data_IF_033588963691
#
_entry.id   IF_033588963691
#
_cell.length_a   1.000
_cell.length_b   1.000
_cell.length_c   1.000
_cell.angle_alpha   90.00
_cell.angle_beta   90.00
_cell.angle_gamma   90.00
#
_symmetry.space_group_name_H-M   'P 1'
#
loop_
_entity.id
_entity.type
_entity.pdbx_description
1 polymer ?
#
# COMPACT_ATOMS: atom_id res chain seq x y z
N UNK A 1 4.59 -10.10 38.24
CA UNK A 1 4.57 -9.70 37.15
C UNK A 1 3.58 -9.61 36.16
N UNK A 2 2.35 -9.37 36.29
CA UNK A 2 0.99 -9.58 35.36
C UNK A 2 0.99 -7.78 35.04
N UNK A 3 1.65 -7.58 34.11
CA UNK A 3 1.06 -5.90 33.44
C UNK A 3 1.27 -5.99 32.26
N UNK A 4 1.36 -6.79 31.40
CA UNK A 4 1.35 -7.04 29.75
C UNK A 4 -0.15 -7.88 29.33
N UNK A 5 -1.37 -7.09 29.87
CA UNK A 5 -2.43 -7.02 29.67
C UNK A 5 -2.78 -6.26 28.18
N UNK A 6 -2.98 -7.26 27.61
CA UNK A 6 -3.83 -6.93 26.01
C UNK A 6 -4.07 -6.00 24.58
N UNK A 7 -3.48 -5.07 25.12
CA UNK A 7 -3.73 -3.94 23.99
C UNK A 7 -2.30 -4.05 22.85
N UNK A 8 -1.07 -4.01 23.58
CA UNK A 8 -0.06 -3.98 22.72
C UNK A 8 0.70 -4.87 21.79
N UNK A 9 0.45 -5.92 21.91
CA UNK A 9 1.61 -7.22 21.57
C UNK A 9 1.36 -7.61 20.01
N UNK A 10 0.05 -7.07 19.47
CA UNK A 10 0.21 -7.26 17.76
C UNK A 10 0.77 -6.12 17.05
N UNK A 11 0.27 -4.82 17.78
CA UNK A 11 1.26 -3.35 17.19
C UNK A 11 2.47 -3.55 16.69
N UNK A 12 3.29 -3.93 18.57
CA UNK A 12 4.57 -4.37 18.68
C UNK A 12 5.12 -5.67 17.93
N UNK A 13 4.05 -6.85 17.60
CA UNK A 13 4.52 -7.50 16.39
C UNK A 13 4.62 -7.01 15.13
N UNK A 14 3.80 -6.58 14.97
CA UNK A 14 3.66 -5.62 13.41
C UNK A 14 5.04 -4.81 13.00
N UNK A 15 5.25 -3.84 14.06
CA UNK A 15 6.43 -3.02 13.35
C UNK A 15 8.01 -4.06 13.49
N UNK A 16 8.06 -5.74 14.41
CA UNK A 16 8.54 -6.01 14.11
C UNK A 16 8.94 -6.62 12.71
N UNK A 17 7.60 -7.02 12.53
CA UNK A 17 7.90 -7.68 11.02
C UNK A 17 8.21 -6.73 9.44
N UNK A 18 7.18 -5.71 10.08
CA UNK A 18 8.33 -4.32 8.93
C UNK A 18 9.14 -4.07 9.46
N UNK A 19 9.99 -4.15 10.44
CA UNK A 19 11.46 -3.93 10.54
C UNK A 19 12.07 -4.75 10.08
N UNK A 20 11.81 -6.42 10.29
CA UNK A 20 12.42 -6.94 9.99
C UNK A 20 12.69 -7.64 8.40
N UNK A 21 11.43 -7.32 8.03
CA UNK A 21 10.89 -7.46 6.47
C UNK A 21 12.23 -5.95 5.53
N UNK A 22 11.90 -5.10 6.15
CA UNK A 22 13.02 -3.70 5.59
C UNK A 22 14.51 -4.37 5.67
N UNK A 23 14.99 -4.88 6.53
CA UNK A 23 16.39 -5.41 7.15
C UNK A 23 16.48 -6.41 6.54
N UNK A 24 15.96 -6.93 5.36
CA UNK A 24 16.50 -8.34 4.72
C UNK A 24 15.75 -9.42 6.07
N UNK A 25 15.35 -9.66 6.97
CA UNK A 25 15.55 -11.02 8.22
C UNK A 25 14.15 -11.35 8.06
N UNK A 26 13.86 -12.16 6.81
CA UNK A 26 12.31 -12.78 6.60
C UNK A 26 12.24 -13.88 7.38
N UNK A 27 13.09 -14.35 7.07
CA UNK A 27 13.39 -15.86 8.48
C UNK A 27 12.90 -15.31 10.26
N UNK A 28 13.02 -14.37 10.43
CA UNK A 28 12.78 -13.58 12.07
C UNK A 28 11.23 -13.28 12.10
N UNK A 29 11.14 -13.08 11.05
CA UNK A 29 9.29 -12.53 11.14
C UNK A 29 8.67 -13.69 11.30
N UNK A 30 9.05 -15.16 10.64
CA UNK A 30 8.41 -16.36 10.74
C UNK A 30 8.71 -16.80 12.44
N UNK A 31 9.74 -16.83 12.75
CA UNK A 31 9.57 -17.03 14.39
C UNK A 31 8.72 -16.56 15.17
N UNK A 32 8.90 -14.79 14.81
CA UNK A 32 8.04 -14.22 15.99
C UNK A 32 6.28 -14.79 15.70
N UNK A 33 5.87 -15.22 14.54
CA UNK A 33 4.68 -15.57 14.22
C UNK A 33 4.33 -16.81 15.18
N UNK A 34 5.57 -18.13 14.79
CA UNK A 34 5.47 -19.49 15.27
C UNK A 34 5.28 -19.04 16.97
N UNK A 35 6.64 -18.49 17.56
CA UNK A 35 6.29 -18.11 19.21
C UNK A 35 5.15 -17.40 19.45
N UNK A 36 4.31 -16.79 18.73
CA UNK A 36 2.66 -16.26 19.61
C UNK A 36 1.82 -17.03 19.35
N UNK A 37 1.77 -17.86 18.14
CA UNK A 37 0.94 -19.26 18.45
C UNK A 37 1.22 -20.33 19.65
N UNK A 38 2.79 -20.58 19.53
CA UNK A 38 2.92 -21.68 20.52
C UNK A 38 2.93 -21.18 22.03
N UNK A 39 2.87 -19.69 22.70
CA UNK A 39 2.33 -19.33 23.79
C UNK A 39 1.04 -18.70 24.20
N UNK A 40 0.36 -18.59 23.04
CA UNK A 40 -1.23 -18.87 22.64
C UNK A 40 -1.67 -19.54 21.73
N UNK A 41 -2.25 -20.95 21.37
CA UNK A 41 -2.64 -21.02 20.72
C UNK A 41 -3.86 -20.70 19.78
N UNK A 42 -5.11 -19.95 20.69
CA UNK A 42 -5.87 -19.77 20.18
C UNK A 42 -5.49 -17.97 19.88
N UNK A 43 -4.11 -17.66 19.63
CA UNK A 43 -4.05 -16.46 18.83
C UNK A 43 -4.18 -16.63 17.43
N UNK A 44 -4.29 -17.69 16.86
CA UNK A 44 -4.39 -17.90 15.36
C UNK A 44 -6.01 -17.33 15.28
N UNK A 45 -7.20 -16.73 16.03
CA UNK A 45 -8.52 -16.76 15.06
C UNK A 45 -8.42 -15.16 15.99
N UNK A 46 -7.63 -14.34 16.43
CA UNK A 46 -7.32 -12.85 17.20
C UNK A 46 -7.33 -12.06 15.61
N UNK A 47 -7.74 -11.19 15.53
CA UNK A 47 -8.07 -10.43 14.19
C UNK A 47 -6.31 -9.88 14.28
N UNK A 48 -5.18 -9.27 15.42
CA UNK A 48 -3.94 -8.25 15.14
C UNK A 48 -3.18 -9.49 14.87
N UNK A 49 -3.53 -10.81 15.40
CA UNK A 49 -2.43 -12.18 15.16
C UNK A 49 -2.65 -12.52 13.26
N UNK A 50 -3.84 -12.26 12.76
CA UNK A 50 -4.30 -12.17 11.57
C UNK A 50 -3.71 -11.03 10.89
N UNK A 51 -3.35 -10.17 11.03
CA UNK A 51 -2.88 -8.84 10.46
C UNK A 51 -1.61 -8.98 10.17
N UNK A 52 -0.75 -9.29 11.55
CA UNK A 52 0.57 -9.49 11.51
C UNK A 52 0.78 -10.80 10.80
N UNK A 53 0.27 -11.80 10.51
CA UNK A 53 0.30 -12.85 9.62
C UNK A 53 0.32 -12.38 8.11
N UNK A 54 -1.24 -11.58 7.53
CA UNK A 54 -1.52 -11.00 6.68
C UNK A 54 0.11 -9.90 5.83
N UNK A 55 0.52 -9.34 6.79
CA UNK A 55 1.77 -8.49 6.76
C UNK A 55 2.84 -9.46 5.96
N UNK A 56 3.20 -10.62 6.63
CA UNK A 56 4.11 -11.25 6.71
C UNK A 56 4.06 -11.97 5.09
N UNK A 57 2.91 -12.52 4.93
CA UNK A 57 2.47 -13.55 3.98
C UNK A 57 2.95 -12.22 2.60
N UNK A 58 2.07 -11.15 2.79
CA UNK A 58 2.39 -10.31 1.16
C UNK A 58 4.12 -10.02 1.18
N UNK A 59 5.04 -9.71 2.57
CA UNK A 59 6.44 -9.44 2.61
C UNK A 59 6.81 -10.60 1.57
N UNK A 60 6.59 -11.61 1.85
CA UNK A 60 7.22 -13.34 1.18
C UNK A 60 6.19 -13.33 0.16
N UNK A 61 6.15 -12.70 -0.58
CA UNK A 61 5.37 -12.82 -2.06
C UNK A 61 4.17 -13.70 -2.62
N UNK A 62 3.41 -13.57 -1.04
CA UNK A 62 2.15 -14.50 -1.09
C UNK A 62 0.92 -13.73 -1.03
N UNK A 63 0.51 -12.80 -2.13
CA UNK A 63 -0.45 -11.80 -1.94
C UNK A 63 -2.11 -12.78 -1.74
N UNK A 64 -2.35 -13.90 -2.36
CA UNK A 64 -3.56 -14.54 -2.04
C UNK A 64 -3.37 -15.12 -0.63
N UNK A 65 -2.30 -15.50 0.30
CA UNK A 65 -2.23 -15.47 1.48
C UNK A 65 -2.63 -14.60 2.72
N UNK A 66 -1.88 -13.37 1.93
CA UNK A 66 -2.44 -12.33 2.80
C UNK A 66 -3.74 -11.90 2.42
N UNK A 67 -4.48 -11.70 1.34
CA UNK A 67 -5.41 -11.67 1.19
C UNK A 67 -6.30 -12.35 2.43
N UNK A 68 -6.37 -13.35 2.45
CA UNK A 68 -6.58 -14.71 3.58
C UNK A 68 -6.70 -14.19 4.98
N UNK A 69 -5.22 -14.01 5.62
CA UNK A 69 -5.13 -13.30 6.71
C UNK A 69 -5.64 -12.07 6.84
N UNK A 70 -6.04 -11.27 5.96
CA UNK A 70 -6.20 -9.91 6.29
C UNK A 70 -8.22 -9.95 6.22
N UNK A 71 -8.46 -11.23 5.12
CA UNK A 71 -9.95 -10.95 5.60
C UNK A 71 -10.53 -11.37 6.57
N UNK A 72 -9.83 -11.62 8.04
CA UNK A 72 -9.87 -12.78 8.77
C UNK A 72 -10.08 -11.29 10.00
N UNK A 73 -9.05 -10.34 9.70
CA UNK A 73 -9.56 -9.54 10.51
C UNK A 73 -10.14 -8.02 10.36
N UNK A 74 -10.49 -8.21 8.96
CA UNK A 74 -10.89 -6.82 8.35
C UNK A 74 -12.73 -6.37 9.00
N UNK A 75 -13.12 -6.79 9.64
CA UNK A 75 -14.53 -6.53 10.44
C UNK A 75 -13.87 -6.71 11.94
N UNK A 76 -12.77 -6.30 12.28
CA UNK A 76 -12.06 -5.57 13.72
C UNK A 76 -12.53 -4.58 13.65
N UNK A 77 -12.59 -3.60 15.14
CA UNK A 77 -12.41 -2.00 15.15
C UNK A 77 -11.30 -1.70 15.12
N UNK A 78 -10.22 -2.37 15.18
CA UNK A 78 -8.73 -1.73 15.57
C UNK A 78 -7.75 -2.30 14.48
N UNK A 79 -7.79 -3.22 13.87
CA UNK A 79 -7.38 -4.07 12.48
C UNK A 79 -8.11 -4.20 11.50
N UNK A 80 -8.98 -3.71 11.23
CA UNK A 80 -10.02 -3.89 10.40
C UNK A 80 -9.88 -2.66 9.45
N UNK A 81 -9.50 -1.60 9.57
CA UNK A 81 -9.44 -0.52 8.74
C UNK A 81 -7.67 -0.77 7.99
N UNK A 82 -7.19 -1.51 9.20
CA UNK A 82 -5.49 -1.54 8.45
C UNK A 82 -5.51 -2.47 7.54
N UNK A 83 -6.05 -3.64 7.61
CA UNK A 83 -6.34 -4.85 6.66
C UNK A 83 -7.17 -4.59 5.57
N UNK A 84 -8.52 -3.77 5.93
CA UNK A 84 -8.69 -3.15 4.18
C UNK A 84 -7.61 -2.34 3.41
N UNK A 85 -7.18 -1.63 3.67
CA UNK A 85 -5.92 -0.80 2.75
C UNK A 85 -5.17 -1.50 2.67
N UNK A 86 -4.26 -2.60 3.27
CA UNK A 86 -3.28 -4.00 3.03
C UNK A 86 -4.21 -4.55 1.69
N UNK A 87 -5.65 -4.69 1.79
CA UNK A 87 -6.51 -5.49 1.01
C UNK A 87 -6.60 -5.13 -0.41
N UNK A 88 -6.69 -3.49 -0.06
CA UNK A 88 -6.06 -2.43 -1.37
C UNK A 88 -5.44 -3.04 -2.18
N UNK A 89 -4.08 -2.31 -1.50
CA UNK A 89 -3.16 -2.09 -2.43
C UNK A 89 -2.72 -3.35 -2.88
N UNK A 90 -2.95 -4.73 -2.54
CA UNK A 90 -2.80 -5.85 -2.69
C UNK A 90 -3.44 -6.35 -4.12
N UNK A 91 -5.16 -6.12 -3.77
CA UNK A 91 -5.70 -6.07 -5.33
C UNK A 91 -5.63 -5.57 -6.39
N UNK A 92 -4.78 -4.43 -6.08
CA UNK A 92 -4.42 -3.20 -7.17
C UNK A 92 -2.87 -3.57 -8.26
N UNK A 93 -2.16 -3.78 -6.80
CA UNK A 93 -0.78 -4.92 -7.56
C UNK A 93 -0.46 -5.60 -6.69
N UNK A 94 -0.91 -6.34 -7.22
CA UNK A 94 -0.17 -8.29 -6.61
C UNK A 94 0.82 -8.84 -6.54
N UNK A 95 1.86 -8.05 -7.67
CA UNK A 95 2.98 -8.49 -7.59
C UNK A 95 3.85 -7.44 -7.67
N UNK A 96 3.15 -6.66 -6.75
CA UNK A 96 4.46 -5.38 -6.37
C UNK A 96 5.18 -4.38 -7.39
N UNK A 97 5.01 -4.89 -8.37
CA UNK A 97 5.52 -4.06 -9.82
C UNK A 97 5.71 -2.77 -9.86
N UNK A 98 6.52 -1.87 -10.97
CA UNK A 98 6.65 -0.42 -11.49
C UNK A 98 5.71 -1.09 -12.38
N UNK A 99 4.37 0.45 -11.95
CA UNK A 99 3.87 0.84 -13.34
C UNK A 99 4.74 1.61 -14.55
N UNK A 100 5.03 1.36 -15.57
CA UNK A 100 5.81 2.10 -16.72
C UNK A 100 7.06 2.81 -16.78
N UNK A 101 8.22 1.67 -16.37
CA UNK A 101 9.22 1.78 -17.19
C UNK A 101 9.45 1.01 -18.53
N UNK A 102 10.48 0.76 -18.95
CA UNK A 102 10.63 -0.01 -19.99
C UNK A 102 10.10 -1.48 -20.77
N UNK A 103 9.07 -2.10 -19.40
CA UNK A 103 8.14 -2.50 -19.18
C UNK A 103 7.03 -2.40 -20.20
N UNK A 104 6.97 -0.99 -20.92
CA UNK A 104 6.12 -0.44 -21.85
C UNK A 104 5.73 -1.64 -23.07
N UNK A 105 6.78 -2.39 -23.31
CA UNK A 105 6.61 -3.53 -24.51
C UNK A 105 6.02 -4.70 -23.74
N UNK A 106 5.62 -4.44 -22.64
CA UNK A 106 5.09 -5.45 -21.69
C UNK A 106 3.96 -5.61 -21.25
N UNK A 107 3.62 -4.06 -21.63
CA UNK A 107 2.14 -3.87 -20.98
C UNK A 107 0.82 -3.89 -21.19
N UNK A 108 1.38 -4.37 -22.80
CA UNK A 108 0.29 -5.18 -22.98
C UNK A 108 -0.03 -6.95 -22.78
N UNK A 109 0.72 -7.38 -21.59
CA UNK A 109 0.73 -8.36 -21.38
C UNK A 109 0.14 -8.30 -19.78
N UNK A 110 0.17 -7.22 -19.19
CA UNK A 110 -0.37 -6.99 -17.65
C UNK A 110 -1.95 -6.73 -17.40
N UNK A 111 -2.63 -8.15 -17.62
CA UNK A 111 -4.32 -8.38 -18.00
C UNK A 111 -4.75 -7.42 -18.64
N UNK A 112 -5.99 -8.11 -19.24
CA UNK A 112 -7.40 -7.12 -20.52
C UNK A 112 -7.52 -6.10 -19.24
N UNK A 113 -7.79 -5.05 -20.14
CA UNK A 113 -8.11 -4.14 -19.67
C UNK A 113 -9.58 -4.41 -19.00
N UNK A 114 -10.44 -5.03 -18.70
CA UNK A 114 -11.04 -6.21 -18.17
C UNK A 114 -10.74 -6.48 -16.41
N UNK A 115 -9.11 -6.83 -16.45
CA UNK A 115 -9.18 -7.49 -15.00
C UNK A 115 -8.24 -6.45 -14.20
N UNK A 116 -7.81 -4.82 -15.13
CA UNK A 116 -7.33 -3.86 -14.10
C UNK A 116 -8.68 -3.07 -13.58
N UNK A 117 -10.04 -3.64 -14.40
CA UNK A 117 -11.58 -2.80 -13.96
C UNK A 117 -11.58 -3.54 -12.83
N UNK A 118 -11.93 -4.87 -12.89
CA UNK A 118 -12.62 -5.72 -11.91
C UNK A 118 -11.52 -5.39 -10.77
N UNK A 119 -10.16 -5.09 -10.99
CA UNK A 119 -9.12 -5.51 -9.76
C UNK A 119 -9.62 -4.19 -9.28
N UNK A 120 -10.11 -2.87 -9.59
CA UNK A 120 -9.92 -1.56 -9.41
C UNK A 120 -11.35 -1.85 -8.82
N UNK A 121 -12.85 -2.50 -9.17
CA UNK A 121 -14.35 -2.78 -8.45
C UNK A 121 -14.11 -3.75 -7.23
N UNK A 122 -13.20 -4.60 -7.03
CA UNK A 122 -13.11 -5.38 -5.71
C UNK A 122 -12.31 -4.09 -4.75
N UNK A 123 -11.17 -3.36 -5.04
CA UNK A 123 -10.89 -2.68 -4.19
C UNK A 123 -11.84 -1.28 -3.65
N UNK A 124 -12.47 -1.23 -4.85
CA UNK A 124 -13.74 0.04 -4.15
C UNK A 124 -15.07 -0.77 -3.55
N UNK A 125 -14.91 -1.81 -3.44
CA UNK A 125 -16.02 -2.96 -2.44
C UNK A 125 -15.40 -2.93 -0.88
N UNK A 126 -13.94 -2.72 -0.77
CA UNK A 126 -12.99 -3.09 0.63
C UNK A 126 -12.74 -1.59 0.71
N UNK A 127 -12.78 -0.20 0.12
CA UNK A 127 -12.83 0.75 0.53
C UNK A 127 -14.12 1.51 1.13
N UNK A 128 -15.16 0.52 0.38
CA UNK A 128 -16.63 0.97 1.02
C UNK A 128 -17.00 0.40 2.51
N UNK A 129 -16.33 -0.68 2.63
CA UNK A 129 -16.77 -1.25 4.01
C UNK A 129 -15.45 -0.51 5.35
N UNK A 130 -14.99 0.61 5.03
CA UNK A 130 -13.84 1.16 6.01
C UNK A 130 -14.78 2.45 6.40
N UNK A 131 -14.55 2.58 7.63
CA UNK A 131 -15.99 3.06 8.79
C UNK A 131 -15.15 4.69 8.75
N UNK A 132 -14.34 5.12 8.73
CA UNK A 132 -13.69 6.57 8.83
C UNK A 132 -13.44 7.29 7.66
N UNK A 133 -14.48 7.52 7.14
CA UNK A 133 -14.04 8.46 5.56
C UNK A 133 -14.18 9.76 6.03
N UNK A 134 -14.84 10.34 6.93
CA UNK A 134 -14.31 12.05 6.74
C UNK A 134 -13.25 12.60 7.18
N UNK A 135 -12.69 13.41 6.30
CA UNK A 135 -11.08 14.15 6.43
C UNK A 135 -9.75 13.22 6.79
N UNK A 136 -10.33 11.80 6.22
CA UNK A 136 -8.72 10.43 7.01
C UNK A 136 -8.24 10.72 4.88
N UNK A 137 -6.93 11.58 5.00
CA UNK A 137 -5.98 11.52 3.78
C UNK A 137 -5.76 10.04 3.39
N UNK A 138 -5.74 8.97 4.47
CA UNK A 138 -5.47 7.67 3.91
C UNK A 138 -6.84 6.85 3.07
N UNK A 139 -8.02 7.80 3.10
CA UNK A 139 -9.22 7.21 2.31
C UNK A 139 -8.95 8.21 1.40
N UNK A 140 -9.02 9.34 1.06
CA UNK A 140 -8.77 10.44 0.13
C UNK A 140 -7.32 9.52 -1.13
N UNK A 141 -6.30 9.34 -0.46
CA UNK A 141 -4.83 8.50 -1.09
C UNK A 141 -5.79 7.07 -1.58
N UNK A 142 -6.06 6.30 -0.58
CA UNK A 142 -6.70 5.07 -1.43
C UNK A 142 -7.86 4.92 -2.39
N UNK A 143 -9.06 5.81 -2.52
CA UNK A 143 -10.09 6.41 -3.55
C UNK A 143 -9.12 6.52 -4.54
N UNK A 144 -8.31 8.00 -4.52
CA UNK A 144 -7.60 8.14 -5.88
C UNK A 144 -6.75 7.22 -6.35
N UNK A 145 -6.19 6.46 -5.61
CA UNK A 145 -4.99 5.21 -6.21
C UNK A 145 -5.99 4.47 -6.64
N UNK A 146 -7.18 3.84 -6.49
CA UNK A 146 -8.08 3.00 -7.06
C UNK A 146 -8.47 3.70 -8.49
N UNK A 147 -8.79 4.95 -8.37
CA UNK A 147 -9.28 5.44 -10.03
C UNK A 147 -8.31 5.47 -10.61
N UNK A 148 -6.28 5.50 -10.14
CA UNK A 148 -5.57 5.46 -11.41
C UNK A 148 -5.25 3.95 -11.57
N UNK A 149 -5.54 3.16 -10.53
CA UNK A 149 -5.37 1.83 -11.02
C UNK A 149 -6.57 0.71 -12.31
N UNK A 150 -7.44 1.86 -12.22
CA UNK A 150 -8.66 1.51 -12.83
C UNK A 150 -8.35 1.57 -14.60
N UNK A 151 -7.21 2.17 -15.00
CA UNK A 151 -6.65 2.54 -16.16
C UNK A 151 -7.01 3.73 -17.30
N UNK A 152 -8.60 3.73 -16.52
CA UNK A 152 -9.84 4.59 -17.55
C UNK A 152 -9.11 6.26 -17.19
N UNK A 153 -8.84 6.46 -18.74
CA UNK A 153 -8.25 8.24 -18.92
C UNK A 153 -8.94 8.85 -17.96
N UNK A 154 -10.69 8.74 -17.79
CA UNK A 154 -11.16 9.90 -17.27
C UNK A 154 -10.87 9.95 -15.56
N UNK A 155 -11.16 8.86 -14.94
CA UNK A 155 -10.61 8.36 -13.69
C UNK A 155 -9.27 8.45 -13.15
N UNK A 156 -8.07 8.57 -14.04
CA UNK A 156 -7.13 9.45 -13.89
C UNK A 156 -7.08 10.95 -13.75
N UNK A 157 -7.57 11.89 -14.67
CA UNK A 157 -7.57 12.67 -14.68
C UNK A 157 -8.58 13.25 -13.12
N UNK A 158 -9.44 12.74 -13.38
CA UNK A 158 -9.97 13.09 -12.20
C UNK A 158 -8.98 12.87 -10.78
N UNK A 159 -8.51 11.88 -10.22
CA UNK A 159 -7.22 12.30 -9.38
C UNK A 159 -6.52 12.47 -9.42
N UNK A 160 -5.73 13.00 -10.92
CA UNK A 160 -5.14 14.23 -10.73
C UNK A 160 -5.35 15.14 -10.45
N UNK A 161 -6.63 15.83 -10.67
CA UNK A 161 -7.42 17.33 -10.36
C UNK A 161 -7.92 17.41 -9.07
N UNK A 162 -7.92 16.10 -8.10
CA UNK A 162 -8.21 16.01 -6.80
C UNK A 162 -6.70 16.32 -6.54
N UNK A 163 -5.87 15.27 -6.36
CA UNK A 163 -4.61 15.08 -5.55
C UNK A 163 -3.68 16.33 -6.28
N UNK A 164 -3.43 17.01 -6.95
CA UNK A 164 -2.26 17.98 -8.11
C UNK A 164 -2.21 18.92 -6.50
N UNK A 165 -3.62 19.41 -5.87
CA UNK A 165 -3.89 20.45 -5.20
C UNK A 165 -2.95 20.06 -3.53
N UNK A 166 -3.06 18.96 -3.08
CA UNK A 166 -2.22 18.42 -2.06
C UNK A 166 -0.71 18.20 -2.08
N UNK A 167 -0.59 17.63 -3.26
CA UNK A 167 0.50 18.09 -3.58
C UNK A 167 1.78 18.91 -3.90
N UNK A 168 1.06 20.17 -4.08
CA UNK A 168 1.01 21.56 -3.67
C UNK A 168 2.05 22.07 -5.24
N UNK A 169 2.72 23.51 -5.36
CA UNK A 169 3.07 23.80 -6.61
C UNK A 169 4.59 23.60 -6.74
N UNK A 170 5.31 23.82 -7.67
CA UNK A 170 6.92 23.52 -7.94
C UNK A 170 7.00 24.31 -6.80
N UNK A 171 8.67 24.12 -5.96
CA UNK A 171 9.13 24.59 -5.53
C UNK A 171 8.71 24.73 -3.59
N UNK A 172 7.16 24.21 -3.80
CA UNK A 172 6.41 24.16 -2.14
C UNK A 172 7.28 22.77 -1.72
N UNK A 173 7.41 22.49 -0.49
CA UNK A 173 7.23 21.62 0.47
C UNK A 173 6.60 20.28 0.06
N UNK A 174 6.97 18.94 -0.14
CA UNK A 174 5.82 18.33 -0.50
C UNK A 174 5.03 17.88 1.01
N UNK A 175 3.80 17.94 0.64
CA UNK A 175 2.78 17.41 1.52
C UNK A 175 2.45 16.18 1.74
N UNK A 176 2.84 15.13 0.79
CA UNK A 176 2.39 14.02 1.13
C UNK A 176 2.85 13.04 0.21
N UNK A 177 4.07 12.37 0.62
CA UNK A 177 4.84 11.46 -0.21
C UNK A 177 3.38 10.71 -0.60
N UNK A 178 2.62 10.01 -0.10
CA UNK A 178 1.49 9.27 -0.89
C UNK A 178 1.18 9.78 -1.94
N UNK A 179 0.37 11.21 -2.05
CA UNK A 179 0.13 11.56 -2.91
C UNK A 179 0.65 12.20 -4.29
N UNK A 180 1.75 11.99 -4.13
CA UNK A 180 3.11 12.29 -5.08
C UNK A 180 3.22 10.85 -5.93
N UNK A 181 3.32 9.84 -5.38
CA UNK A 181 3.35 8.38 -5.77
C UNK A 181 2.22 8.34 -6.48
N UNK A 182 0.74 8.39 -6.24
CA UNK A 182 -0.31 8.33 -7.32
C UNK A 182 -0.32 9.28 -8.47
N UNK A 183 0.33 10.61 -8.05
CA UNK A 183 -0.13 11.21 -9.09
C UNK A 183 1.00 11.12 -10.32
N UNK A 184 2.50 10.80 -9.81
CA UNK A 184 3.37 10.05 -10.57
C UNK A 184 2.83 9.09 -11.03
N UNK A 185 2.42 8.18 -11.48
CA UNK A 185 2.12 6.94 -11.41
C UNK A 185 0.40 7.13 -12.59
N UNK A 186 -0.37 7.93 -11.84
CA UNK A 186 -1.06 8.34 -12.85
C UNK A 186 -0.46 9.68 -14.24
N UNK A 187 0.36 9.79 -14.12
CA UNK A 187 1.52 10.57 -15.14
C UNK A 187 1.75 9.40 -16.30
N UNK A 188 2.62 8.55 -15.41
CA UNK A 188 2.94 7.19 -16.34
C UNK A 188 1.83 6.64 -17.19
N UNK A 189 0.56 6.48 -16.16
CA UNK A 189 -0.31 5.65 -17.18
C UNK A 189 -0.91 6.45 -18.83
N UNK A 190 -0.75 8.10 -18.28
CA UNK A 190 -1.19 9.04 -19.22
C UNK A 190 0.31 9.03 -19.79
N UNK A 191 1.09 8.33 -20.57
CA UNK A 191 2.22 8.72 -21.22
C UNK A 191 2.94 10.40 -21.15
N UNK A 192 2.96 10.40 -19.32
CA UNK A 192 4.20 11.81 -19.08
C UNK A 192 4.92 11.87 -18.38
N UNK A 193 5.54 10.65 -18.75
CA UNK A 193 6.81 10.44 -17.96
C UNK A 193 7.45 11.58 -17.16
N UNK A 194 7.69 12.49 -18.28
CA UNK A 194 8.95 13.76 -17.72
C UNK A 194 7.94 14.31 -16.73
N UNK A 195 6.35 14.74 -16.50
CA UNK A 195 6.15 15.20 -15.08
C UNK A 195 5.78 14.71 -14.46
N UNK A 196 6.01 13.35 -14.46
CA UNK A 196 5.98 11.91 -13.15
C UNK A 196 7.41 11.78 -12.73
N UNK A 197 8.65 12.20 -13.67
CA UNK A 197 9.85 12.32 -13.14
C UNK A 197 9.77 13.71 -12.49
N UNK A 198 9.87 15.19 -12.72
CA UNK A 198 10.03 15.95 -12.30
C UNK A 198 9.42 16.24 -10.66
N UNK A 199 8.21 15.54 -10.57
CA UNK A 199 7.27 15.11 -9.35
C UNK A 199 7.96 14.64 -8.46
N UNK A 200 8.47 13.29 -8.93
CA UNK A 200 9.45 11.90 -7.96
C UNK A 200 10.61 13.14 -7.54
N UNK A 201 11.48 13.95 -8.18
CA UNK A 201 12.05 14.44 -8.21
C UNK A 201 12.21 15.58 -6.30
N UNK A 202 11.22 15.57 -6.53
CA UNK A 202 10.71 16.67 -5.33
C UNK A 202 10.74 16.09 -4.14
N UNK A 203 10.67 14.68 -4.40
CA UNK A 203 10.73 13.66 -2.86
C UNK A 203 12.10 13.06 -2.20
N UNK A 204 13.10 13.69 -3.16
CA UNK A 204 14.17 13.27 -2.58
C UNK A 204 14.93 13.61 -1.76
N UNK A 205 14.31 15.33 -1.41
CA UNK A 205 15.19 15.89 -0.38
C UNK A 205 13.78 15.86 0.75
N UNK A 206 12.70 14.95 0.53
CA UNK A 206 11.85 15.01 2.19
C UNK A 206 12.61 14.37 3.26
N UNK A 207 11.78 14.97 4.30
CA UNK A 207 12.09 14.27 5.79
C UNK A 207 11.56 12.84 5.47
N UNK A 208 12.38 12.03 5.76
CA UNK A 208 12.14 10.76 5.50
C UNK A 208 11.11 10.31 7.73
N UNK A 209 9.95 9.79 7.58
CA UNK A 209 9.46 9.11 8.26
C UNK A 209 8.90 7.84 8.23
N UNK A 210 8.27 7.09 9.53
CA UNK A 210 8.45 5.78 9.67
C UNK A 210 6.93 5.29 8.67
N UNK A 211 5.81 6.55 9.11
CA UNK A 211 4.19 6.50 8.26
C UNK A 211 5.00 6.56 6.42
N UNK A 212 5.85 7.53 5.94
CA UNK A 212 5.41 7.40 4.97
C UNK A 212 7.12 6.17 3.71
N UNK A 213 7.78 5.85 5.06
CA UNK A 213 8.84 4.89 4.45
C UNK A 213 8.18 4.09 3.03
N UNK A 214 7.36 3.39 3.62
CA UNK A 214 6.72 2.76 1.70
C UNK A 214 6.56 3.04 0.77
N UNK A 215 5.92 4.75 0.98
CA UNK A 215 5.81 5.51 -0.10
C UNK A 215 6.99 6.07 -0.84
N UNK A 216 7.81 6.36 0.23
CA UNK A 216 9.27 7.00 -0.26
C UNK A 216 10.45 6.02 -1.28
N UNK A 217 10.01 4.65 -0.28
CA UNK A 217 10.81 3.52 -1.39
C UNK A 217 10.12 3.25 -2.40
N UNK A 218 8.78 3.07 -2.62
CA UNK A 218 7.97 3.14 -3.85
C UNK A 218 8.09 4.36 -4.93
N UNK A 219 8.58 5.53 -4.92
CA UNK A 219 8.79 6.98 -5.20
C UNK A 219 10.30 6.92 -5.48
N UNK A 220 10.77 6.05 -5.16
CA UNK A 220 12.54 6.22 -5.21
C UNK A 220 12.75 5.25 -6.50
N UNK A 221 11.92 4.06 -6.59
CA UNK A 221 12.09 2.98 -7.40
C UNK A 221 11.20 3.58 -8.93
N UNK A 222 10.04 4.21 -8.60
CA UNK A 222 9.87 4.63 -9.81
C UNK A 222 10.66 5.90 -10.25
N UNK A 223 11.33 6.58 -9.35
CA UNK A 223 11.84 7.49 -10.20
C UNK A 223 13.25 6.76 -10.97
N UNK A 224 14.07 5.46 -10.49
CA UNK A 224 14.50 4.91 -11.12
C UNK A 224 13.88 4.25 -12.69
N UNK A 225 13.31 3.92 -12.67
CA UNK A 225 12.42 3.41 -13.93
C UNK A 225 12.21 4.29 -14.95
N UNK A 226 12.18 6.15 -14.39
CA UNK A 226 12.09 7.46 -15.49
C UNK A 226 13.15 7.63 -15.99
N UNK A 227 14.64 7.18 -15.48
CA UNK A 227 15.69 7.50 -16.13
C UNK A 227 16.27 6.45 -16.83
N UNK A 228 15.50 5.28 -17.05
CA UNK A 228 16.16 4.49 -17.73
C UNK A 228 15.13 4.70 -18.92
#
# INVERSE_FOLDING_TARGET
MKIFRRLDHYHALARCLELAWRAGHVDQADKFLKKAIENNPRASVDAGYNYCKGLHEWYSGEPNAALQAFNRARRDLEWGERALYNMIEIVLNPDNEVIGGEVLDHVEERGDDADREMAAKTAERFLKEVTFKNNNSKYILMENSILVASGVRANIQRALDRLLPIVGNEGEKVSSVGAVLVVARAYMLMKQTPKAKALLKRVVGHQWTLEEADYLEKCTFYFQNCLD
#
